data_IF_726114299793
#
_entry.id   IF_726114299793
#
_cell.length_a   1.000
_cell.length_b   1.000
_cell.length_c   1.000
_cell.angle_alpha   90.00
_cell.angle_beta   90.00
_cell.angle_gamma   90.00
#
_symmetry.space_group_name_H-M   'P 1'
#
loop_
_entity.id
_entity.type
_entity.pdbx_description
1 polymer ?
#
# COMPACT_ATOMS: atom_id res chain seq x y z
N UNK A 1 4.28 -10.29 16.30
CA UNK A 1 4.22 -10.94 14.39
C UNK A 1 2.83 -11.26 14.23
N UNK A 2 2.16 -10.56 13.19
CA UNK A 2 0.52 -11.34 12.90
C UNK A 2 1.02 -12.30 12.40
N UNK A 3 -0.19 -13.07 12.17
CA UNK A 3 -0.66 -14.45 11.57
C UNK A 3 -1.75 -14.13 10.38
N UNK A 4 -2.46 -12.85 10.57
CA UNK A 4 -3.62 -13.43 9.50
C UNK A 4 -2.88 -11.84 8.86
N UNK A 5 -3.82 -11.50 7.52
CA UNK A 5 -3.11 -10.30 6.94
C UNK A 5 -4.22 -10.60 5.83
N UNK A 6 -5.18 -9.50 5.45
CA UNK A 6 -5.97 -9.63 4.42
C UNK A 6 -4.96 -8.49 3.51
N UNK A 7 -4.76 -8.52 2.87
CA UNK A 7 -4.23 -7.87 0.96
C UNK A 7 -5.11 -7.52 0.40
N UNK A 8 -6.03 -6.19 0.61
CA UNK A 8 -6.66 -5.46 -0.48
C UNK A 8 -5.93 -4.85 -1.64
N UNK A 9 -7.04 -4.87 -3.12
CA UNK A 9 -6.29 -4.60 -4.27
C UNK A 9 -5.80 -5.82 -4.76
N UNK A 10 -5.59 -7.22 -4.12
CA UNK A 10 -4.57 -7.85 -4.14
C UNK A 10 -3.84 -8.51 -5.62
N UNK A 11 -4.70 -7.65 -6.83
CA UNK A 11 -4.42 -8.11 -7.84
C UNK A 11 -3.17 -7.02 -8.77
N UNK A 12 -3.05 -6.19 -7.65
CA UNK A 12 -2.01 -5.10 -7.65
C UNK A 12 -0.39 -5.61 -7.95
N UNK A 13 0.43 -5.18 -8.94
CA UNK A 13 1.68 -5.65 -8.40
C UNK A 13 2.69 -5.47 -7.58
N UNK A 14 2.22 -4.74 -6.61
CA UNK A 14 3.41 -4.61 -5.44
C UNK A 14 2.30 -5.94 -4.46
N UNK A 15 1.02 -6.06 -4.48
CA UNK A 15 0.40 -7.01 -3.94
C UNK A 15 0.66 -8.43 -4.15
N UNK A 16 0.55 -8.30 -5.36
CA UNK A 16 1.01 -10.15 -5.97
C UNK A 16 2.71 -10.31 -5.62
N UNK A 17 3.56 -9.49 -5.29
CA UNK A 17 4.64 -9.70 -4.61
C UNK A 17 5.11 -9.92 -3.41
N UNK A 18 4.59 -8.99 -2.84
CA UNK A 18 3.97 -9.13 -1.47
C UNK A 18 3.62 -10.29 -1.53
N UNK A 19 2.23 -10.70 -1.87
CA UNK A 19 1.73 -12.46 -1.34
C UNK A 19 2.58 -13.51 -1.37
N UNK A 20 3.37 -13.26 -2.82
CA UNK A 20 4.57 -14.37 -2.84
C UNK A 20 5.74 -14.23 -1.65
N UNK A 21 6.20 -12.71 -1.52
CA UNK A 21 7.02 -12.59 -0.35
C UNK A 21 6.46 -13.76 1.19
N UNK A 22 5.25 -12.99 1.57
CA UNK A 22 4.57 -13.77 2.48
C UNK A 22 4.86 -14.85 2.85
N UNK A 23 4.40 -15.83 1.50
CA UNK A 23 4.13 -17.17 1.06
C UNK A 23 6.02 -18.16 1.53
N UNK A 24 6.50 -17.20 0.85
CA UNK A 24 7.87 -17.56 1.38
C UNK A 24 8.70 -17.73 2.15
N UNK A 25 8.46 -16.34 3.01
CA UNK A 25 9.09 -15.97 4.21
C UNK A 25 8.12 -16.20 5.87
N UNK A 26 7.34 -16.04 5.44
CA UNK A 26 6.34 -16.40 6.57
C UNK A 26 5.39 -17.43 6.79
N UNK A 27 4.82 -17.69 7.69
CA UNK A 27 3.51 -18.98 7.78
C UNK A 27 2.36 -17.86 8.27
N UNK A 28 2.33 -16.67 7.65
CA UNK A 28 0.99 -15.86 7.94
C UNK A 28 -0.09 -17.01 6.61
N UNK A 29 -1.31 -16.60 7.60
CA UNK A 29 -2.66 -16.69 6.62
C UNK A 29 -3.21 -15.45 5.97
N UNK A 30 -3.35 -15.67 4.59
CA UNK A 30 -3.56 -14.20 3.63
C UNK A 30 -4.98 -14.15 3.20
N UNK A 31 -5.48 -13.45 3.30
CA UNK A 31 -6.83 -13.14 2.52
C UNK A 31 -6.63 -12.22 1.49
N UNK A 32 -6.69 -12.55 0.33
CA UNK A 32 -6.87 -11.99 -1.17
C UNK A 32 -8.06 -11.24 -1.14
N UNK A 33 -8.31 -10.08 -1.23
CA UNK A 33 -9.60 -9.17 -1.83
C UNK A 33 -9.53 -8.27 -3.10
N UNK A 34 -10.01 -8.45 -3.85
CA UNK A 34 -10.30 -7.58 -4.89
C UNK A 34 -11.12 -7.82 -6.21
N UNK A 35 -10.84 -7.73 -7.32
CA UNK A 35 -11.78 -7.88 -8.40
C UNK A 35 -11.00 -8.99 -9.44
N UNK A 36 -11.89 -9.73 -9.93
CA UNK A 36 -10.87 -10.84 -11.24
C UNK A 36 -9.82 -11.52 -10.95
N UNK A 37 -9.65 -11.92 -9.33
CA UNK A 37 -8.42 -12.62 -8.68
C UNK A 37 -8.32 -13.71 -9.74
N UNK A 38 -9.07 -14.61 -10.26
CA UNK A 38 -9.19 -16.18 -10.79
C UNK A 38 -8.36 -15.42 -12.09
N UNK A 39 -8.41 -14.71 -12.92
CA UNK A 39 -8.06 -14.35 -14.01
C UNK A 39 -6.61 -13.50 -14.12
N UNK A 40 -6.47 -12.65 -12.97
CA UNK A 40 -5.69 -11.71 -12.84
C UNK A 40 -4.32 -11.87 -11.54
N UNK A 41 -4.61 -13.37 -10.99
CA UNK A 41 -3.77 -13.71 -9.60
C UNK A 41 -3.15 -15.07 -10.37
N UNK A 42 -1.59 -15.85 -10.39
CA UNK A 42 -1.36 -16.98 -11.07
C UNK A 42 -2.18 -18.09 -9.81
N UNK A 43 -2.53 -19.68 -10.63
CA UNK A 43 -3.33 -20.34 -10.14
C UNK A 43 -2.91 -20.80 -8.54
N UNK A 44 -1.53 -21.02 -8.72
CA UNK A 44 -0.70 -22.06 -7.75
C UNK A 44 -0.51 -21.12 -6.27
N UNK A 45 -0.41 -19.51 -6.98
CA UNK A 45 -0.90 -18.71 -5.68
C UNK A 45 -2.34 -18.54 -4.88
N UNK A 46 -3.66 -18.68 -5.97
CA UNK A 46 -4.58 -18.53 -5.52
C UNK A 46 -5.18 -20.30 -4.18
N UNK A 47 -4.65 -21.12 -5.33
CA UNK A 47 -4.79 -22.67 -4.68
C UNK A 47 -3.97 -23.04 -3.39
N UNK A 48 -2.79 -22.29 -3.01
CA UNK A 48 -2.28 -22.14 -2.05
C UNK A 48 -2.74 -21.98 -0.84
N UNK A 49 -2.72 -23.30 0.13
CA UNK A 49 -3.28 -23.84 1.72
C UNK A 49 -3.22 -22.62 2.51
N UNK A 50 -2.56 -21.96 2.75
CA UNK A 50 -2.66 -20.42 3.51
C UNK A 50 -3.19 -18.79 2.78
N UNK A 51 -3.93 -19.23 1.74
CA UNK A 51 -4.56 -18.17 0.52
C UNK A 51 -6.11 -18.52 0.94
N UNK A 52 -6.75 -17.40 1.03
CA UNK A 52 -8.29 -17.35 1.04
C UNK A 52 -8.61 -16.68 0.06
N UNK A 53 -9.09 -16.18 -0.86
CA UNK A 53 -9.71 -15.99 -1.56
C UNK A 53 -11.23 -15.08 -1.83
N UNK A 54 -11.23 -13.95 -1.29
CA UNK A 54 -12.69 -13.34 -1.70
C UNK A 54 -12.89 -12.25 -2.80
N UNK A 55 -13.45 -12.26 -3.87
CA UNK A 55 -13.98 -11.49 -4.82
C UNK A 55 -15.02 -10.47 -4.40
N UNK A 56 -14.34 -9.11 -4.80
CA UNK A 56 -15.61 -7.91 -4.87
C UNK A 56 -15.33 -7.12 -4.81
N UNK A 57 -15.95 -6.07 -5.03
CA UNK A 57 -14.84 -4.15 -4.88
C UNK A 57 -15.64 -3.69 -3.66
N UNK A 58 -14.23 -2.61 -2.75
CA UNK A 58 -14.79 -2.01 -2.07
C UNK A 58 -16.15 -1.41 -1.66
N UNK A 59 -17.01 -1.21 -3.17
CA UNK A 59 -18.37 -0.88 -2.32
C UNK A 59 -19.69 -1.57 -2.54
N UNK A 60 -19.16 -3.03 -1.86
CA UNK A 60 -19.73 -4.33 -1.31
C UNK A 60 -19.12 -4.68 -0.27
N UNK A 61 -19.97 -4.20 0.85
CA UNK A 61 -20.14 -3.97 2.20
C UNK A 61 -19.61 -5.46 3.03
N UNK A 62 -20.82 -6.27 2.15
CA UNK A 62 -20.84 -7.97 2.70
C UNK A 62 -19.73 -8.31 2.27
N UNK A 63 -18.93 -8.47 1.14
CA UNK A 63 -17.60 -9.47 1.12
C UNK A 63 -16.10 -8.39 1.48
N UNK A 64 -16.76 -7.27 1.59
CA UNK A 64 -15.39 -6.30 2.47
C UNK A 64 -15.65 -6.78 3.90
N UNK A 65 -16.85 -6.66 4.75
CA UNK A 65 -16.34 -7.37 5.83
C UNK A 65 -16.27 -8.91 5.63
N UNK A 66 -16.59 -9.62 5.23
CA UNK A 66 -15.96 -11.05 4.96
C UNK A 66 -14.45 -10.95 4.78
N UNK A 67 -13.82 -10.15 3.88
CA UNK A 67 -12.74 -10.63 3.35
C UNK A 67 -11.73 -10.02 4.78
N UNK A 68 -12.06 -9.18 5.47
CA UNK A 68 -11.58 -8.15 7.01
C UNK A 68 -11.57 -9.19 8.16
N UNK A 69 -12.33 -10.34 8.35
CA UNK A 69 -12.70 -10.81 9.23
C UNK A 69 -11.99 -11.63 9.50
N UNK A 70 -11.50 -11.51 10.79
CA UNK A 70 -10.24 -12.33 11.78
C UNK A 70 -8.83 -11.91 11.11
N UNK A 71 -8.89 -10.62 10.71
CA UNK A 71 -7.57 -10.40 10.09
C UNK A 71 -6.98 -9.38 11.14
N UNK A 72 -5.68 -9.34 11.32
CA UNK A 72 -4.73 -8.63 12.69
C UNK A 72 -4.11 -7.46 11.94
N UNK A 73 -4.06 -7.85 10.51
CA UNK A 73 -3.11 -6.52 10.03
C UNK A 73 -4.08 -6.27 8.51
N UNK A 74 -3.83 -4.94 7.61
CA UNK A 74 -4.72 -4.86 6.64
C UNK A 74 -3.32 -4.05 5.75
N UNK A 75 -3.07 -4.72 4.53
CA UNK A 75 -2.51 -3.99 3.10
C UNK A 75 -3.64 -3.72 2.15
N UNK A 76 -3.01 -2.24 2.05
CA UNK A 76 -3.87 -1.28 0.86
C UNK A 76 -2.70 -1.44 0.22
N UNK A 77 -3.33 -1.61 -1.48
CA UNK A 77 -2.02 -1.84 -2.15
C UNK A 77 -2.02 -0.31 -2.85
N UNK A 78 -3.33 0.30 -3.17
CA UNK A 78 -3.51 1.29 -3.44
C UNK A 78 -4.72 2.45 -2.88
N UNK A 79 -4.41 3.77 -2.75
CA UNK A 79 -5.74 4.39 -1.77
C UNK A 79 -5.97 5.65 -3.33
N UNK A 80 -7.26 5.07 -4.10
CA UNK A 80 -7.71 5.54 -5.38
C UNK A 80 -8.52 6.85 -4.96
N UNK A 81 -9.56 6.37 -4.35
CA UNK A 81 -10.74 7.54 -4.14
C UNK A 81 -11.59 7.17 -2.49
N UNK A 82 -11.37 8.84 -1.69
CA UNK A 82 -12.48 8.59 -0.61
C UNK A 82 -13.63 7.81 -0.28
N UNK A 83 -14.53 7.55 -0.98
CA UNK A 83 -15.52 6.62 -1.03
C UNK A 83 -15.34 5.19 -0.70
N UNK A 84 -13.83 4.70 -1.19
CA UNK A 84 -13.21 3.41 -1.21
C UNK A 84 -12.77 3.35 0.26
N UNK A 85 -12.24 4.46 0.26
CA UNK A 85 -11.42 4.52 1.90
C UNK A 85 -12.65 4.39 2.72
N UNK A 86 -13.45 5.35 3.17
CA UNK A 86 -14.22 5.20 4.21
C UNK A 86 -15.74 4.34 4.02
N UNK A 87 -15.58 3.01 2.79
CA UNK A 87 -16.00 1.48 2.95
C UNK A 87 -15.12 0.68 3.79
N UNK A 88 -13.73 1.12 3.48
CA UNK A 88 -12.84 0.03 4.05
C UNK A 88 -12.51 0.30 5.56
N UNK A 89 -12.69 1.63 6.04
CA UNK A 89 -12.35 2.39 7.12
C UNK A 89 -13.70 1.59 8.19
N UNK A 90 -15.03 1.71 7.19
CA UNK A 90 -16.40 1.48 7.77
C UNK A 90 -16.12 0.02 8.13
N UNK A 91 -15.54 -0.79 7.42
CA UNK A 91 -15.57 -2.28 7.41
C UNK A 91 -14.33 -2.78 8.81
N UNK A 92 -13.25 -2.11 8.36
CA UNK A 92 -12.28 -2.55 9.66
C UNK A 92 -12.97 -1.91 10.92
N UNK A 93 -13.44 -1.10 11.50
CA UNK A 93 -14.19 -0.83 12.41
C UNK A 93 -15.27 -2.10 13.38
N UNK A 94 -16.39 -2.45 11.79
CA UNK A 94 -17.09 -3.14 12.37
C UNK A 94 -16.97 -4.37 12.72
N UNK A 95 -15.36 -4.77 12.39
CA UNK A 95 -14.94 -6.16 12.73
C UNK A 95 -13.39 -5.88 13.78
N UNK A 96 -13.56 -4.54 14.10
CA UNK A 96 -12.57 -4.29 15.41
C UNK A 96 -10.73 -4.62 15.15
N UNK A 97 -10.70 -4.43 13.23
CA UNK A 97 -9.72 -4.20 13.05
C UNK A 97 -9.01 -2.78 13.26
N UNK A 98 -7.72 -2.77 13.67
CA UNK A 98 -7.44 -1.59 13.70
C UNK A 98 -5.79 -1.12 13.14
N UNK A 99 -5.32 -2.13 12.39
CA UNK A 99 -4.10 -1.98 12.00
C UNK A 99 -4.37 -1.54 10.39
N UNK A 100 -3.42 -0.81 9.63
CA UNK A 100 -3.69 -0.86 7.96
C UNK A 100 -2.27 -0.12 8.11
N UNK A 101 -2.07 -0.81 6.85
CA UNK A 101 -0.62 -0.15 5.77
C UNK A 101 -0.99 -0.19 4.59
N UNK A 102 -1.27 1.09 4.19
CA UNK A 102 -1.56 1.32 2.83
C UNK A 102 -0.76 1.99 1.68
N UNK A 103 -0.72 2.08 0.45
CA UNK A 103 0.07 2.93 -0.23
C UNK A 103 -0.28 3.92 -0.76
N UNK A 104 0.20 5.32 -1.01
CA UNK A 104 -0.38 6.54 -1.43
C UNK A 104 0.74 6.99 -2.50
N UNK A 105 0.41 7.94 -3.54
CA UNK A 105 1.63 8.49 -3.75
C UNK A 105 2.31 9.52 -3.34
N UNK A 106 3.35 10.20 -3.47
CA UNK A 106 4.06 10.94 -2.79
C UNK A 106 3.68 12.73 -3.19
N UNK A 107 4.41 13.64 -2.60
CA UNK A 107 3.82 14.95 -3.97
C UNK A 107 2.88 15.44 -3.41
N UNK A 108 2.02 14.79 -3.00
CA UNK A 108 0.20 15.65 -2.24
C UNK A 108 0.62 16.22 -1.32
N UNK A 109 1.83 16.70 -0.25
CA UNK A 109 1.74 18.11 0.40
C UNK A 109 3.01 18.54 0.18
N UNK A 110 3.45 18.83 -1.27
CA UNK A 110 4.48 19.38 -1.41
C UNK A 110 5.68 19.36 -0.93
N UNK A 111 5.95 18.03 -0.80
CA UNK A 111 7.29 17.59 -0.11
C UNK A 111 8.58 17.54 -1.37
N UNK A 112 8.23 16.95 -2.96
CA UNK A 112 8.71 17.31 -4.00
C UNK A 112 9.47 18.57 -3.87
N UNK A 113 10.93 18.11 -4.62
CA UNK A 113 11.33 19.48 -5.50
C UNK A 113 10.52 19.81 -6.77
N UNK A 114 10.66 21.43 -6.99
CA UNK A 114 10.08 22.35 -7.89
C UNK A 114 9.61 21.38 -9.28
N UNK A 115 11.28 20.82 -9.76
CA UNK A 115 10.69 20.47 -11.09
C UNK A 115 10.09 18.74 -11.12
N UNK A 116 10.51 17.99 -10.29
CA UNK A 116 9.91 16.70 -9.83
C UNK A 116 8.48 17.00 -9.60
N UNK A 117 7.73 17.96 -8.72
CA UNK A 117 6.66 17.81 -8.39
C UNK A 117 5.51 18.20 -10.33
N UNK A 118 6.17 19.81 -10.70
CA UNK A 118 5.75 19.56 -11.62
C UNK A 118 5.36 18.76 -12.79
N UNK A 119 6.37 17.71 -12.80
CA UNK A 119 6.79 16.62 -13.86
C UNK A 119 5.40 15.96 -13.51
N UNK A 120 5.61 15.71 -11.85
CA UNK A 120 4.26 14.40 -11.50
C UNK A 120 2.96 14.91 -11.61
N UNK A 121 2.73 16.02 -11.45
CA UNK A 121 1.13 16.50 -11.01
C UNK A 121 1.20 17.07 -12.78
N UNK A 122 1.72 17.30 -13.98
CA UNK A 122 1.43 17.43 -14.93
C UNK A 122 1.33 15.88 -15.87
N UNK A 123 1.79 15.47 -14.83
CA UNK A 123 1.58 13.84 -15.81
C UNK A 123 0.62 12.92 -15.67
N UNK A 124 -0.21 13.26 -14.36
CA UNK A 124 -1.05 12.53 -13.83
C UNK A 124 -2.49 12.85 -13.81
N UNK A 125 -3.64 12.46 -14.09
CA UNK A 125 -5.08 12.93 -14.19
C UNK A 125 -5.34 13.55 -12.75
N UNK A 126 -5.85 14.63 -12.75
CA UNK A 126 -6.24 15.57 -11.84
C UNK A 126 -7.42 15.20 -10.84
N UNK A 127 -8.15 14.08 -11.37
CA UNK A 127 -9.04 13.46 -10.92
C UNK A 127 -8.59 12.28 -9.92
N UNK A 128 -7.49 11.35 -10.27
CA UNK A 128 -6.69 10.49 -9.71
C UNK A 128 -5.72 11.30 -8.42
N UNK A 129 -4.75 12.46 -8.45
CA UNK A 129 -4.48 13.10 -7.75
C UNK A 129 -5.37 13.82 -6.63
N UNK A 130 -6.68 13.96 -6.89
CA UNK A 130 -7.92 14.70 -5.87
C UNK A 130 -8.36 13.31 -5.05
N UNK A 131 -8.64 11.56 -5.78
CA UNK A 131 -9.20 10.80 -5.55
C UNK A 131 -7.89 10.07 -4.26
N UNK A 132 -6.63 10.47 -4.78
CA UNK A 132 -5.86 10.04 -3.40
C UNK A 132 -5.47 10.73 -2.63
N UNK A 133 -5.54 11.99 -2.56
CA UNK A 133 -5.83 13.32 -1.15
C UNK A 133 -6.97 12.82 -0.33
N UNK A 134 -8.10 12.63 -1.04
CA UNK A 134 -9.42 12.29 -0.55
C UNK A 134 -9.32 10.76 0.34
N UNK A 135 -8.77 10.31 -0.50
CA UNK A 135 -8.93 8.61 0.79
C UNK A 135 -7.78 8.91 2.14
N UNK A 136 -6.38 9.61 0.83
CA UNK A 136 -5.30 9.77 2.45
C UNK A 136 -6.16 10.57 3.88
N UNK A 137 -6.84 11.67 3.33
CA UNK A 137 -7.66 12.77 4.58
C UNK A 137 -8.50 11.88 5.39
N UNK A 138 -9.51 11.05 4.73
CA UNK A 138 -10.70 9.71 5.25
C UNK A 138 -9.46 8.72 6.33
N UNK A 139 -8.44 8.25 5.41
CA UNK A 139 -7.99 7.40 6.66
C UNK A 139 -7.02 8.20 7.87
N UNK A 140 -6.70 9.21 7.78
CA UNK A 140 -6.19 10.54 8.59
C UNK A 140 -6.74 10.47 9.91
N UNK A 141 -8.29 10.89 9.50
CA UNK A 141 -9.19 11.50 10.26
C UNK A 141 -9.93 10.14 10.93
N UNK A 142 -9.31 8.65 10.93
CA UNK A 142 -10.01 7.48 11.09
C UNK A 142 -9.53 7.27 12.39
N UNK A 143 -9.74 6.10 13.15
CA UNK A 143 -9.30 6.03 14.17
C UNK A 143 -8.39 4.90 14.49
N UNK A 144 -8.24 4.72 13.03
CA UNK A 144 -7.17 3.27 12.63
C UNK A 144 -5.86 3.50 13.30
N UNK A 145 -4.85 2.35 13.42
CA UNK A 145 -3.88 2.98 13.62
C UNK A 145 -3.08 1.95 11.84
N UNK A 146 -2.65 3.37 11.46
CA UNK A 146 -2.62 3.36 10.24
C UNK A 146 -0.68 3.52 9.61
N UNK A 147 -0.51 2.93 8.91
CA UNK A 147 1.10 3.60 8.36
C UNK A 147 0.46 3.96 6.93
N UNK A 148 0.90 5.17 6.24
CA UNK A 148 1.04 6.02 5.01
C UNK A 148 1.99 5.50 4.14
N UNK A 149 2.52 4.94 3.35
CA UNK A 149 3.85 4.89 2.65
C UNK A 149 3.21 5.65 1.26
N UNK A 150 4.45 6.71 1.27
CA UNK A 150 3.97 7.61 -0.13
C UNK A 150 5.22 7.32 -1.07
N UNK A 151 4.47 7.08 -2.15
CA UNK A 151 5.86 6.71 -2.92
C UNK A 151 6.13 7.38 -4.43
N UNK A 152 7.00 7.87 -4.65
CA UNK A 152 7.49 8.57 -5.81
C UNK A 152 7.01 7.11 -7.33
N UNK A 153 7.91 7.71 -8.33
CA UNK A 153 7.63 6.87 -9.34
C UNK A 153 7.97 5.59 -9.33
N UNK A 154 7.37 4.62 -9.87
CA UNK A 154 7.44 3.28 -9.64
C UNK A 154 8.06 2.24 -10.99
N UNK A 155 9.20 1.60 -10.77
CA UNK A 155 9.66 0.88 -11.93
C UNK A 155 9.69 -0.75 -11.25
N UNK A 156 9.95 -1.14 -12.06
CA UNK A 156 10.36 -3.30 -11.93
C UNK A 156 12.30 -3.16 -12.08
N UNK A 157 12.82 -3.88 -11.21
CA UNK A 157 14.11 -4.12 -10.84
C UNK A 157 14.11 -5.19 -9.78
N UNK A 158 14.13 -6.77 -10.19
CA UNK A 158 14.02 -7.67 -9.44
C UNK A 158 15.42 -7.54 -8.37
N UNK A 159 16.61 -7.29 -9.07
CA UNK A 159 17.88 -6.96 -8.35
C UNK A 159 17.61 -5.81 -6.85
N UNK A 160 17.14 -4.77 -7.22
CA UNK A 160 17.30 -3.63 -6.65
C UNK A 160 15.87 -3.47 -5.23
N UNK A 161 16.24 -3.93 -4.46
CA UNK A 161 15.29 -3.70 -2.94
C UNK A 161 15.62 -2.52 -1.95
N UNK A 162 16.89 -1.80 -2.67
CA UNK A 162 17.36 -0.71 -1.77
C UNK A 162 16.01 0.62 -1.65
N UNK A 163 15.80 0.69 -0.42
CA UNK A 163 14.75 2.34 -0.13
C UNK A 163 16.00 2.59 1.38
N UNK A 164 14.89 4.28 1.09
CA UNK A 164 14.78 4.65 2.09
C UNK A 164 14.06 5.34 2.95
N UNK A 165 13.51 5.41 4.04
CA UNK A 165 12.46 5.83 4.83
C UNK A 165 12.52 7.58 5.34
N UNK A 166 11.44 8.12 4.84
CA UNK A 166 11.33 9.56 4.89
C UNK A 166 10.58 10.33 5.34
N UNK A 167 10.65 11.00 6.65
CA UNK A 167 9.39 11.20 7.86
C UNK A 167 8.58 11.92 7.10
N UNK A 168 7.79 12.46 7.43
CA UNK A 168 6.45 13.44 7.25
C UNK A 168 7.07 14.78 7.57
N UNK A 169 6.87 15.69 6.85
CA UNK A 169 7.39 17.08 6.59
C UNK A 169 9.23 17.07 6.46
N UNK A 170 9.24 16.15 6.39
CA UNK A 170 10.87 16.20 5.49
C UNK A 170 11.10 16.66 3.78
N UNK A 171 12.01 17.20 2.97
CA UNK A 171 12.23 16.91 1.72
C UNK A 171 12.33 15.20 0.81
N UNK A 172 11.40 15.42 0.13
CA UNK A 172 11.27 13.75 -0.48
C UNK A 172 12.13 14.42 -1.97
N UNK A 173 13.02 13.83 -2.05
CA UNK A 173 13.80 14.27 -3.27
C UNK A 173 14.05 13.19 -3.92
N UNK A 174 13.75 11.88 -3.99
CA UNK A 174 14.08 10.52 -4.99
C UNK A 174 12.91 10.64 -5.77
N UNK A 175 13.22 10.60 -7.01
CA UNK A 175 12.20 10.94 -7.78
C UNK A 175 11.84 9.15 -8.10
N UNK A 176 12.16 8.15 -7.63
CA UNK A 176 11.60 6.85 -8.19
C UNK A 176 11.70 5.84 -7.15
N UNK A 177 11.21 4.59 -6.85
CA UNK A 177 11.35 3.48 -6.10
C UNK A 177 11.16 2.34 -6.82
N UNK A 178 12.09 1.00 -6.64
CA UNK A 178 11.53 -0.50 -6.76
C UNK A 178 10.03 -1.24 -6.90
N UNK A 179 9.66 -1.33 -7.29
CA UNK A 179 8.10 -2.10 -6.61
C UNK A 179 8.76 -3.62 -5.59
N UNK A 180 9.86 -4.36 -5.84
CA UNK A 180 11.02 -4.72 -4.64
C UNK A 180 11.17 -4.42 -3.63
N UNK A 181 11.83 -2.63 -3.95
CA UNK A 181 12.22 -2.05 -2.81
C UNK A 181 10.94 -1.79 -1.76
N UNK A 182 9.43 -1.31 -2.25
CA UNK A 182 8.53 -1.46 -1.29
C UNK A 182 7.69 -2.27 -0.62
N UNK A 183 7.83 -3.43 -1.41
CA UNK A 183 7.43 -5.09 -0.43
C UNK A 183 8.45 -5.19 -0.17
N UNK A 184 9.73 -4.95 0.19
CA UNK A 184 10.66 -5.37 1.33
C UNK A 184 10.58 -4.07 2.47
N UNK A 185 10.21 -2.92 2.38
CA UNK A 185 9.77 -2.22 2.68
C UNK A 185 8.36 -2.23 4.11
N UNK A 186 7.25 -2.93 2.95
CA UNK A 186 6.40 -3.32 3.70
C UNK A 186 6.42 -4.75 4.37
N UNK A 187 7.19 -5.73 4.07
CA UNK A 187 7.73 -6.69 5.22
C UNK A 187 8.40 -6.54 6.19
N UNK A 188 9.72 -5.59 6.34
CA UNK A 188 10.14 -4.73 7.34
C UNK A 188 9.06 -4.52 8.32
N UNK A 189 8.14 -3.63 8.19
CA UNK A 189 6.95 -3.04 8.86
C UNK A 189 6.33 -3.99 9.47
N UNK A 190 5.69 -5.06 8.67
CA UNK A 190 5.13 -6.02 9.60
C UNK A 190 6.05 -6.67 10.45
N UNK A 191 7.13 -6.67 10.69
CA UNK A 191 8.21 -7.55 10.85
C UNK A 191 8.67 -6.56 12.03
N UNK A 192 8.44 -5.62 12.33
CA UNK A 192 8.97 -4.72 13.37
C UNK A 192 8.75 -4.93 14.99
N UNK A 193 9.68 -5.28 16.05
CA UNK A 193 9.25 -5.64 17.40
C UNK A 193 8.70 -4.30 18.04
N UNK A 194 9.58 -2.94 17.07
CA UNK A 194 8.37 -1.93 18.13
C UNK A 194 8.07 -0.67 16.98
N UNK A 195 6.66 -1.24 16.94
CA UNK A 195 5.53 -0.35 15.92
C UNK A 195 5.74 1.36 15.85
N UNK A 196 6.04 1.67 16.82
CA UNK A 196 5.57 3.18 17.49
C UNK A 196 5.99 4.32 16.04
N UNK A 197 7.14 4.01 15.54
CA UNK A 197 7.45 4.84 14.65
C UNK A 197 6.44 4.42 13.42
N UNK A 198 5.68 3.59 13.15
CA UNK A 198 4.51 3.20 12.02
C UNK A 198 3.37 3.64 12.35
N UNK A 199 2.97 3.66 13.55
CA UNK A 199 1.63 4.11 14.76
C UNK A 199 1.38 5.44 13.80
N UNK A 200 -0.28 5.70 13.22
CA UNK A 200 -0.56 6.80 12.38
C UNK A 200 0.70 7.70 12.15
N UNK A 201 1.36 7.11 11.17
CA UNK A 201 2.67 7.68 10.31
C UNK A 201 2.00 7.65 8.89
N UNK A 202 2.90 8.87 7.89
CA UNK A 202 2.96 8.63 6.66
C UNK A 202 4.24 9.16 6.52
N UNK A 203 4.80 7.91 5.47
CA UNK A 203 6.28 7.74 5.68
C UNK A 203 6.88 7.79 4.02
N UNK A 204 7.73 8.45 3.73
CA UNK A 204 8.21 8.91 2.29
C UNK A 204 8.83 7.07 1.98
N UNK A 205 8.53 6.59 0.93
CA UNK A 205 9.84 5.30 0.56
C UNK A 205 10.12 5.45 -0.94
N UNK A 206 11.81 5.73 -0.62
CA UNK A 206 12.17 6.38 -2.11
C UNK A 206 13.53 5.40 -1.97
N UNK A 207 14.29 5.81 -3.37
CA UNK A 207 15.43 4.62 -4.06
C UNK A 207 16.48 5.93 -3.63
N UNK A 208 17.23 5.70 -2.64
CA UNK A 208 18.39 6.34 -1.99
C UNK A 208 19.35 6.96 -3.63
N UNK A 209 19.29 8.70 -3.65
CA UNK A 209 20.21 9.10 -4.33
C UNK A 209 19.67 9.23 -5.55
N UNK A 210 18.27 8.97 -5.89
CA UNK A 210 17.47 9.11 -7.49
C UNK A 210 17.17 11.06 -7.48
N UNK A 211 17.61 11.73 -6.94
CA UNK A 211 17.53 12.98 -7.02
C UNK A 211 17.59 13.73 -8.25
N UNK A 212 16.25 13.44 -9.11
CA UNK A 212 16.14 13.98 -10.44
C UNK A 212 14.52 14.71 -10.62
N UNK A 213 15.34 15.01 -11.92
CA UNK A 213 14.00 16.40 -11.90
C UNK A 213 12.55 15.35 -12.61
N UNK A 214 12.65 13.88 -13.19
CA UNK A 214 12.01 13.13 -13.30
C UNK A 214 12.38 11.45 -13.28
N UNK A 215 11.36 10.71 -13.11
CA UNK A 215 12.07 8.99 -13.16
C UNK A 215 13.02 9.09 -14.32
N UNK A 216 14.15 8.45 -14.26
CA UNK A 216 15.19 7.65 -15.12
C UNK A 216 14.74 7.22 -15.99
N UNK A 217 13.62 6.34 -16.05
CA UNK A 217 12.77 5.47 -16.75
C UNK A 217 11.90 5.72 -17.73
N UNK A 218 11.43 7.42 -17.83
CA UNK A 218 11.10 7.56 -18.83
C UNK A 218 11.40 9.37 -19.33
#
# INVERSE_FOLDING_TARGET
>A
MYKYITILGSAGQIAQRLTATLLTYTDMHITLYGRQLSTRIHPEILEHERITVIEGSFQNPKKLEEAVKNTEVVFLSAMETGSDMAAIVKALARQNIRRIIGLSMAGLSGEFPTALEKFTFDSLPISYVQGERQARNVLRESNLNYTILRLPWLYNDMENTNYELIPEGAPFNDAQVTREAVVKAVYDILHVEDETPFSRASIGVGEPGTHYDKPSFL
#
